data_IF_490726089677
#
_entry.id   IF_490726089677
#
_cell.length_a   1.000
_cell.length_b   1.000
_cell.length_c   1.000
_cell.angle_alpha   90.00
_cell.angle_beta   90.00
_cell.angle_gamma   90.00
#
_symmetry.space_group_name_H-M   'P 1'
#
loop_
_entity.id
_entity.type
_entity.pdbx_description
1 polymer ?
#
# COMPACT_ATOMS: atom_id res chain seq x y z
N UNK A 1 -28.71 0.74 58.17
CA UNK A 1 -28.01 -0.97 57.33
C UNK A 1 -28.99 -0.87 56.15
N UNK A 2 -28.77 -0.12 54.78
CA UNK A 2 -29.10 -1.28 53.76
C UNK A 2 -28.41 -0.16 52.23
N UNK A 3 -28.03 -1.61 51.38
CA UNK A 3 -26.86 -0.53 50.48
C UNK A 3 -27.43 -0.05 49.50
N UNK A 4 -26.76 1.12 48.89
CA UNK A 4 -26.65 1.39 47.82
C UNK A 4 -26.00 1.02 47.01
N UNK A 5 -26.82 0.10 46.00
CA UNK A 5 -26.13 -0.19 44.58
C UNK A 5 -25.03 0.03 43.67
N UNK A 6 -23.90 -0.30 43.84
CA UNK A 6 -22.60 0.62 42.92
C UNK A 6 -23.52 0.07 41.33
N UNK A 7 -23.55 0.86 40.34
CA UNK A 7 -23.02 0.65 39.53
C UNK A 7 -21.92 -0.39 39.02
N UNK A 8 -21.83 -1.59 38.56
CA UNK A 8 -20.55 -2.25 37.70
C UNK A 8 -20.18 -1.67 36.69
N UNK A 9 -19.04 -1.08 37.09
CA UNK A 9 -18.00 -0.34 36.45
C UNK A 9 -17.40 -1.26 35.76
N UNK A 10 -17.79 -1.71 34.67
CA UNK A 10 -17.37 -2.60 33.45
C UNK A 10 -15.86 -2.64 33.63
N UNK A 11 -14.99 -3.09 34.46
CA UNK A 11 -13.20 -3.27 34.07
C UNK A 11 -13.00 -3.34 32.97
N UNK A 12 -12.34 -2.14 32.21
CA UNK A 12 -11.60 -2.13 31.04
C UNK A 12 -10.75 -2.72 31.48
N UNK A 13 -10.41 -4.26 30.94
CA UNK A 13 -9.23 -4.28 31.52
C UNK A 13 -7.68 -3.96 30.53
N UNK A 14 -7.25 -3.15 31.12
CA UNK A 14 -5.76 -2.57 30.91
C UNK A 14 -5.47 -3.90 30.72
N UNK A 15 -5.11 -4.52 29.47
CA UNK A 15 -3.68 -5.26 28.88
C UNK A 15 -3.02 -4.57 29.47
N UNK A 16 -1.84 -5.08 29.83
CA UNK A 16 -0.68 -4.79 30.82
C UNK A 16 0.29 -5.10 29.39
N UNK A 17 0.35 -3.57 28.32
CA UNK A 17 1.21 -3.85 27.54
C UNK A 17 2.56 -3.66 27.96
N UNK A 18 3.23 -5.39 28.03
CA UNK A 18 4.60 -5.40 28.85
C UNK A 18 5.07 -4.59 28.50
N UNK A 19 6.08 -3.70 29.58
CA UNK A 19 6.80 -3.07 29.10
C UNK A 19 8.24 -3.67 28.46
N UNK A 20 8.94 -3.39 27.16
CA UNK A 20 9.67 -3.56 26.62
C UNK A 20 10.90 -3.09 27.22
N UNK A 21 11.65 -3.86 27.47
CA UNK A 21 13.47 -3.72 27.91
C UNK A 21 13.96 -2.34 27.33
N UNK A 22 13.60 -2.35 25.56
CA UNK A 22 13.75 -0.86 24.97
C UNK A 22 12.96 0.45 25.08
N UNK A 23 11.62 0.61 25.70
CA UNK A 23 10.71 1.75 25.63
C UNK A 23 9.85 1.42 24.65
N UNK A 24 10.02 0.71 23.38
CA UNK A 24 8.87 0.49 22.95
C UNK A 24 7.72 -0.13 22.64
N UNK A 25 6.42 -0.18 22.50
CA UNK A 25 5.13 -0.71 22.41
C UNK A 25 5.11 -2.30 21.35
N UNK A 26 5.34 -3.09 22.15
CA UNK A 26 5.86 -4.48 21.05
C UNK A 26 4.65 -4.51 19.88
N UNK A 27 3.72 -3.70 19.88
CA UNK A 27 2.67 -3.65 18.64
C UNK A 27 3.33 -2.96 17.66
N UNK A 28 3.78 -1.88 17.90
CA UNK A 28 4.72 -0.94 17.02
C UNK A 28 6.01 -1.79 16.78
N UNK A 29 6.59 -1.77 17.33
CA UNK A 29 7.84 -3.04 17.06
C UNK A 29 7.24 -4.29 15.70
N UNK A 30 6.76 -5.07 16.13
CA UNK A 30 5.78 -5.94 15.49
C UNK A 30 5.50 -5.38 13.88
N UNK A 31 4.77 -4.31 14.08
CA UNK A 31 4.51 -3.51 12.55
C UNK A 31 5.72 -3.08 12.16
N UNK A 32 6.81 -1.99 12.56
CA UNK A 32 8.26 -1.92 11.41
C UNK A 32 8.98 -3.38 11.25
N UNK A 33 8.60 -4.64 12.01
CA UNK A 33 9.52 -5.81 11.66
C UNK A 33 8.54 -6.51 10.29
N UNK A 34 7.00 -6.10 10.87
CA UNK A 34 6.10 -6.59 8.85
C UNK A 34 6.96 -5.62 7.96
N UNK A 35 6.69 -4.26 8.06
CA UNK A 35 6.49 -3.27 7.49
C UNK A 35 8.59 -3.78 6.71
N UNK A 36 9.53 -4.05 7.07
CA UNK A 36 10.53 -4.37 6.74
C UNK A 36 10.32 -5.72 5.76
N UNK A 37 9.91 -6.87 6.58
CA UNK A 37 9.71 -7.88 5.65
C UNK A 37 8.93 -7.69 3.77
N UNK A 38 7.87 -6.68 3.94
CA UNK A 38 7.27 -6.50 2.54
C UNK A 38 7.94 -5.98 1.90
N UNK A 39 9.39 -4.78 2.65
CA UNK A 39 10.11 -4.27 1.64
C UNK A 39 11.16 -5.14 1.18
N UNK A 40 11.92 -6.29 2.14
CA UNK A 40 12.56 -7.39 1.48
C UNK A 40 11.46 -8.49 0.29
N UNK A 41 10.79 -8.44 0.49
CA UNK A 41 9.77 -8.91 -0.34
C UNK A 41 9.99 -8.34 -1.77
N UNK A 42 9.09 -7.21 -1.68
CA UNK A 42 9.32 -6.25 -2.74
C UNK A 42 11.20 -6.12 -3.62
N UNK A 43 11.59 -5.92 -2.50
CA UNK A 43 13.65 -5.87 -2.98
C UNK A 43 13.46 -7.14 -4.12
N UNK A 44 13.64 -8.25 -3.15
CA UNK A 44 14.10 -9.48 -4.52
C UNK A 44 13.20 -9.38 -5.58
N UNK A 45 11.72 -9.33 -5.76
CA UNK A 45 10.72 -8.85 -7.15
C UNK A 45 11.54 -7.48 -7.84
N UNK A 46 12.28 -6.84 -7.50
CA UNK A 46 12.85 -5.47 -8.61
C UNK A 46 14.17 -6.48 -9.07
N UNK A 47 15.04 -6.81 -7.63
CA UNK A 47 16.18 -7.45 -7.95
C UNK A 47 16.39 -8.12 -8.91
N UNK A 48 15.40 -9.66 -9.26
CA UNK A 48 14.49 -10.32 -10.17
C UNK A 48 14.55 -9.48 -11.38
N UNK A 49 13.85 -8.74 -11.55
CA UNK A 49 13.69 -8.16 -12.54
C UNK A 49 14.48 -7.02 -13.30
N UNK A 50 15.66 -6.78 -12.39
CA UNK A 50 16.68 -6.02 -12.62
C UNK A 50 17.69 -7.34 -13.44
N UNK A 51 17.98 -8.20 -12.69
CA UNK A 51 18.71 -8.97 -13.47
C UNK A 51 18.28 -9.53 -14.39
N UNK A 52 17.28 -9.52 -14.98
CA UNK A 52 16.36 -9.95 -16.21
C UNK A 52 16.81 -8.82 -17.09
N UNK A 53 16.48 -7.64 -16.74
CA UNK A 53 17.01 -6.44 -17.32
C UNK A 53 18.58 -6.19 -18.38
N UNK A 54 19.31 -7.22 -17.73
CA UNK A 54 20.62 -6.76 -17.66
C UNK A 54 21.14 -7.62 -18.40
N UNK A 55 20.75 -8.69 -18.75
CA UNK A 55 20.81 -9.47 -19.35
C UNK A 55 19.76 -10.27 -20.49
N UNK A 56 19.52 -9.03 -21.74
CA UNK A 56 18.34 -9.11 -22.11
C UNK A 56 18.40 -10.91 -23.16
N UNK A 57 17.41 -12.01 -23.26
CA UNK A 57 17.80 -12.62 -24.46
C UNK A 57 17.15 -12.13 -25.28
N UNK A 58 17.58 -12.20 -26.73
CA UNK A 58 17.34 -12.16 -28.34
C UNK A 58 15.59 -12.13 -28.56
N UNK A 59 15.27 -11.02 -28.57
CA UNK A 59 13.37 -11.32 -29.21
C UNK A 59 12.50 -9.87 -28.34
N UNK A 60 12.94 -9.38 -27.27
CA UNK A 60 12.19 -8.62 -26.15
C UNK A 60 11.83 -7.37 -27.09
N UNK A 61 10.58 -7.09 -26.40
CA UNK A 61 9.80 -5.82 -27.39
C UNK A 61 10.26 -4.80 -26.60
N UNK A 62 11.01 -3.63 -27.37
CA UNK A 62 11.02 -2.38 -27.08
C UNK A 62 10.14 -1.69 -25.86
N UNK A 63 10.38 -1.37 -24.81
CA UNK A 63 9.73 -1.25 -23.66
C UNK A 63 8.97 0.16 -24.06
N UNK A 64 9.31 1.20 -24.63
CA UNK A 64 8.76 2.46 -24.85
C UNK A 64 7.78 2.50 -25.46
N UNK A 65 7.44 1.78 -26.60
CA UNK A 65 5.76 1.72 -26.95
C UNK A 65 4.63 1.03 -26.23
N UNK A 66 5.20 0.61 -25.09
CA UNK A 66 4.11 -0.22 -24.62
C UNK A 66 3.58 0.66 -23.59
N UNK A 67 4.70 1.90 -23.00
CA UNK A 67 4.06 2.23 -21.70
C UNK A 67 3.12 3.60 -21.93
N UNK A 68 1.65 4.18 -21.26
CA UNK A 68 1.43 5.20 -21.49
C UNK A 68 1.45 5.98 -20.53
N UNK A 69 2.58 6.86 -20.57
CA UNK A 69 3.38 7.73 -19.27
C UNK A 69 2.60 8.95 -18.93
N UNK A 70 1.83 9.32 -19.89
CA UNK A 70 0.44 10.04 -18.91
C UNK A 70 -0.48 9.68 -18.34
N UNK A 71 -1.22 8.41 -18.79
CA UNK A 71 -1.68 7.23 -17.16
C UNK A 71 -0.65 7.21 -16.27
N UNK A 72 0.10 6.60 -16.37
CA UNK A 72 1.15 6.54 -15.62
C UNK A 72 1.29 7.82 -14.43
N UNK A 73 2.01 8.72 -14.99
CA UNK A 73 1.96 10.16 -14.47
C UNK A 73 0.41 10.68 -13.57
N UNK A 74 -0.37 10.06 -14.05
CA UNK A 74 -1.45 10.65 -13.65
C UNK A 74 -1.90 9.90 -12.40
N UNK A 75 -1.83 8.41 -12.54
CA UNK A 75 -2.02 7.13 -11.37
C UNK A 75 -1.09 7.58 -10.73
N UNK A 76 0.17 7.92 -10.40
CA UNK A 76 1.38 8.39 -9.58
C UNK A 76 0.75 9.77 -8.37
N UNK A 77 0.67 10.37 -9.57
CA UNK A 77 0.02 11.91 -8.99
C UNK A 77 -1.10 11.62 -7.75
N UNK A 78 -2.24 10.73 -8.15
CA UNK A 78 -3.31 10.61 -7.18
C UNK A 78 -2.82 9.44 -6.34
N UNK A 79 -2.20 8.73 -6.04
CA UNK A 79 -1.11 8.17 -4.89
C UNK A 79 -0.97 9.33 -4.12
N UNK A 80 -0.10 10.38 -4.74
CA UNK A 80 1.07 11.03 -3.90
C UNK A 80 -0.14 11.87 -3.67
N UNK A 81 -1.01 12.62 -3.73
CA UNK A 81 -2.26 13.29 -3.26
C UNK A 81 -2.83 12.16 -2.32
N UNK A 82 -3.38 10.98 -2.07
CA UNK A 82 -3.89 10.09 -1.48
C UNK A 82 -2.91 10.13 -0.09
N UNK A 83 -1.54 10.01 -0.30
CA UNK A 83 -0.62 10.15 1.02
C UNK A 83 -0.42 11.32 1.49
N UNK A 84 -0.79 12.50 1.25
CA UNK A 84 -0.92 13.90 1.78
C UNK A 84 -2.27 13.92 2.43
N UNK A 85 -3.40 13.03 1.97
CA UNK A 85 -4.59 13.38 2.24
C UNK A 85 -4.72 12.46 3.92
N UNK A 86 -4.06 10.86 3.99
CA UNK A 86 -3.83 10.49 5.33
C UNK A 86 -2.82 10.99 5.89
N UNK A 87 -2.10 11.74 5.83
CA UNK A 87 -1.08 12.52 6.59
C UNK A 87 -1.83 13.65 7.08
N UNK A 88 -2.67 14.11 6.53
CA UNK A 88 -3.54 15.14 7.01
C UNK A 88 -4.34 14.68 7.88
N UNK A 89 -5.29 13.24 7.73
CA UNK A 89 -5.87 12.61 8.52
C UNK A 89 -5.60 12.12 9.86
N UNK A 90 -4.19 11.78 10.33
CA UNK A 90 -3.24 11.86 11.29
C UNK A 90 -3.68 13.28 11.95
N UNK A 91 -2.99 14.00 11.15
CA UNK A 91 -2.94 15.63 12.18
C UNK A 91 -4.06 16.07 12.38
N UNK A 92 -5.44 15.64 11.85
CA UNK A 92 -6.45 16.14 12.21
C UNK A 92 -7.19 15.22 13.26
N UNK A 93 -6.85 13.48 13.23
CA UNK A 93 -7.38 13.23 14.88
C UNK A 93 -6.04 13.30 15.98
N UNK A 94 -5.11 14.02 15.87
CA UNK A 94 -4.15 14.64 16.87
C UNK A 94 -5.18 15.91 17.63
N UNK A 95 -5.50 16.34 16.74
CA UNK A 95 -6.39 17.72 17.03
C UNK A 95 -7.91 17.89 17.70
N UNK A 96 -7.75 15.85 17.71
CA UNK A 96 -9.23 15.70 18.10
C UNK A 96 -10.43 15.91 17.09
N UNK A 97 -9.89 16.27 15.95
CA UNK A 97 -11.30 17.02 15.18
C UNK A 97 -11.84 14.91 14.12
N UNK A 98 -12.75 14.53 14.72
CA UNK A 98 -13.08 13.29 14.39
C UNK A 98 -13.98 13.56 12.94
N UNK A 99 -14.73 14.81 12.52
CA UNK A 99 -14.94 14.94 11.39
C UNK A 99 -13.96 14.76 10.13
N UNK A 100 -13.24 15.92 10.44
CA UNK A 100 -12.15 15.76 9.25
C UNK A 100 -10.93 14.59 8.84
N UNK A 101 -10.60 14.18 10.21
CA UNK A 101 -9.81 12.80 9.92
C UNK A 101 -11.51 11.54 9.07
N UNK A 102 -12.58 11.44 9.33
CA UNK A 102 -13.26 10.64 8.52
C UNK A 102 -13.57 11.48 6.81
N UNK A 103 -13.66 12.97 6.49
CA UNK A 103 -13.37 12.91 5.36
C UNK A 103 -11.71 12.57 4.31
N UNK A 104 -10.84 12.64 5.58
CA UNK A 104 -9.98 12.36 4.83
C UNK A 104 -9.94 11.10 4.41
N UNK A 105 -9.51 10.06 5.65
CA UNK A 105 -9.81 8.55 4.99
C UNK A 105 -10.58 8.14 4.20
N UNK A 106 -12.05 8.63 3.95
CA UNK A 106 -13.35 8.81 2.77
C UNK A 106 -12.57 8.65 1.44
N UNK A 107 -11.73 10.31 1.44
CA UNK A 107 -10.80 10.99 0.17
C UNK A 107 -10.20 10.18 -0.11
N UNK A 108 -9.13 9.54 0.98
CA UNK A 108 -7.72 8.45 0.49
C UNK A 108 -8.48 6.71 -0.25
N UNK A 109 -9.43 6.79 0.46
CA UNK A 109 -10.02 5.21 -0.24
C UNK A 109 -10.61 5.68 -1.59
N UNK A 110 -11.21 6.46 -1.97
CA UNK A 110 -11.67 7.09 -3.19
C UNK A 110 -10.45 7.16 -4.01
N UNK A 111 -9.37 7.99 -3.78
CA UNK A 111 -7.90 7.96 -4.78
C UNK A 111 -7.71 6.34 -4.73
N UNK A 112 -7.77 5.86 -3.84
CA UNK A 112 -6.75 3.97 -3.83
C UNK A 112 -7.73 3.99 -4.85
N UNK A 113 -9.19 3.98 -4.78
CA UNK A 113 -10.03 3.12 -6.27
C UNK A 113 -10.38 3.19 -7.44
N UNK A 114 -9.57 5.20 -7.59
CA UNK A 114 -9.18 5.74 -9.02
C UNK A 114 -8.35 4.76 -9.64
N UNK A 115 -6.72 4.81 -8.47
CA UNK A 115 -5.78 4.29 -8.72
C UNK A 115 -5.91 2.85 -9.45
N UNK A 116 -6.95 2.37 -8.45
CA UNK A 116 -6.84 0.45 -8.83
C UNK A 116 -7.13 0.50 -10.24
N UNK A 117 -8.51 1.35 -10.39
CA UNK A 117 -8.84 0.91 -11.25
C UNK A 117 -8.45 1.85 -12.88
N UNK A 118 -7.50 2.64 -13.00
CA UNK A 118 -6.32 3.02 -13.62
C UNK A 118 -5.30 1.48 -13.95
N UNK A 119 -4.84 0.89 -12.97
CA UNK A 119 -3.92 -0.58 -13.04
C UNK A 119 -4.79 -1.71 -13.59
N UNK A 120 -6.28 -1.46 -13.47
CA UNK A 120 -7.17 -2.91 -14.56
C UNK A 120 -6.83 -2.03 -15.98
N UNK A 121 -7.29 -0.71 -16.13
CA UNK A 121 -7.43 -0.60 -17.32
C UNK A 121 -6.56 -0.94 -18.19
N UNK A 122 -4.93 -0.71 -17.32
CA UNK A 122 -3.95 -0.35 -18.33
C UNK A 122 -3.34 -1.75 -18.66
N UNK A 123 -3.62 -2.65 -17.40
CA UNK A 123 -3.19 -3.99 -17.69
C UNK A 123 -4.28 -4.85 -18.80
N UNK A 124 -5.62 -4.39 -18.70
CA UNK A 124 -6.82 -4.78 -19.59
C UNK A 124 -6.05 -4.69 -21.23
N UNK A 125 -5.68 -3.59 -21.03
CA UNK A 125 -4.88 -2.92 -22.50
C UNK A 125 -3.47 -3.65 -23.24
N UNK A 126 -2.96 -3.78 -22.28
CA UNK A 126 -1.58 -4.66 -22.28
C UNK A 126 -2.00 -6.37 -22.66
N UNK A 127 -2.83 -6.91 -21.82
CA UNK A 127 -3.47 -8.16 -22.31
C UNK A 127 -4.00 -8.02 -23.71
N UNK A 128 -5.23 -7.22 -24.28
CA UNK A 128 -5.74 -7.24 -25.12
C UNK A 128 -5.48 -6.75 -26.17
N UNK A 129 -4.40 -5.84 -26.20
CA UNK A 129 -3.90 -4.67 -27.56
C UNK A 129 -2.38 -5.19 -27.89
N UNK A 130 -1.84 -5.66 -26.80
CA UNK A 130 -0.31 -5.96 -27.26
C UNK A 130 -0.12 -7.41 -26.99
N UNK A 131 -1.03 -8.54 -26.63
CA UNK A 131 -0.82 -10.44 -26.32
C UNK A 131 0.56 -10.56 -25.26
N UNK A 132 1.01 -9.18 -24.46
CA UNK A 132 1.72 -9.46 -23.10
C UNK A 132 1.02 -9.89 -21.81
N UNK A 133 1.03 -11.32 -22.53
CA UNK A 133 0.15 -12.16 -20.95
C UNK A 133 1.59 -12.86 -20.05
N UNK A 134 1.00 -12.82 -18.64
CA UNK A 134 1.83 -13.63 -17.89
C UNK A 134 2.75 -14.44 -18.18
N UNK A 135 2.49 -15.22 -19.40
CA UNK A 135 3.22 -16.38 -19.81
C UNK A 135 4.16 -15.76 -21.07
N UNK A 136 3.81 -15.24 -21.59
CA UNK A 136 4.07 -14.73 -22.85
C UNK A 136 5.58 -14.37 -23.27
N UNK A 137 6.51 -13.85 -22.39
CA UNK A 137 7.69 -13.46 -21.90
C UNK A 137 7.95 -13.55 -20.55
N UNK A 138 9.37 -13.45 -20.12
CA UNK A 138 9.96 -13.34 -18.80
C UNK A 138 9.72 -12.10 -18.61
N UNK A 139 10.28 -11.22 -19.50
CA UNK A 139 9.62 -9.56 -19.09
C UNK A 139 8.37 -9.43 -18.15
N UNK A 140 7.76 -9.71 -19.32
CA UNK A 140 5.92 -9.69 -18.91
C UNK A 140 5.87 -10.43 -17.45
N UNK A 141 6.15 -11.44 -17.27
CA UNK A 141 6.01 -12.29 -16.27
C UNK A 141 6.53 -11.40 -14.58
N UNK A 142 7.86 -10.88 -15.05
CA UNK A 142 8.40 -10.57 -13.74
C UNK A 142 7.38 -9.09 -13.62
N UNK A 143 7.13 -8.17 -14.71
CA UNK A 143 6.64 -6.77 -14.72
C UNK A 143 5.18 -6.71 -13.90
N UNK A 144 4.21 -7.98 -14.56
CA UNK A 144 2.43 -7.88 -14.08
C UNK A 144 2.90 -8.89 -12.34
N UNK A 145 3.77 -9.12 -11.94
CA UNK A 145 4.01 -9.75 -10.93
C UNK A 145 4.53 -8.48 -9.60
N UNK A 146 5.32 -7.45 -10.28
CA UNK A 146 5.83 -6.21 -9.49
C UNK A 146 4.79 -5.10 -9.21
N UNK A 147 3.86 -5.02 -10.06
CA UNK A 147 2.79 -4.00 -9.93
C UNK A 147 1.73 -4.14 -9.51
#
# INVERSE_FOLDING_TARGET
MSQASAPAHGAIDHHHDPSTTTGIPNKKLMMWAFLASDCMFFGSLIATHLVYRLAPVEGNTDPIEVFDIELTSFSTFILLMSSLMMALGVSAIQKGNLRSYRRCILTTIFFGLIFLSCQVYEFHHFVHDLGLTLSSTLFGSTFYLMT
#
